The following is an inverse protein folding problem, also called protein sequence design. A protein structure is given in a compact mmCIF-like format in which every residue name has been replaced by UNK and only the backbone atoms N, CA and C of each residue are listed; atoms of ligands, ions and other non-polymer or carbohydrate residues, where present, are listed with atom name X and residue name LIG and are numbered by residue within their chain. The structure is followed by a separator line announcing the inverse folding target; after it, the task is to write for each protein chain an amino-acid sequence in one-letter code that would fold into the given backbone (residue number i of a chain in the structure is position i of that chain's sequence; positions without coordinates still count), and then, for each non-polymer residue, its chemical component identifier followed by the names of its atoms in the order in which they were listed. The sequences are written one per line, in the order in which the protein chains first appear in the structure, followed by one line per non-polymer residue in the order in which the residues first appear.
data_IF_702428412592
#
_entry.id   IF_702428412592
#
_cell.length_a   1.000
_cell.length_b   1.000
_cell.length_c   1.000
_cell.angle_alpha   90.00
_cell.angle_beta   90.00
_cell.angle_gamma   90.00
#
_symmetry.space_group_name_H-M   'P 1'
#
loop_
_entity.id
_entity.type
_entity.pdbx_description
1 polymer ?
#
# COMPACT_ATOMS: atom_id res chain seq x y z
N UNK A 1 39.00 -29.18 -40.74
CA UNK A 1 40.67 -28.42 -40.99
C UNK A 1 40.54 -26.82 -40.50
N UNK A 2 38.94 -26.18 -40.87
CA UNK A 2 39.08 -25.04 -40.98
C UNK A 2 38.63 -24.41 -39.37
N UNK A 3 38.17 -25.10 -38.74
CA UNK A 3 37.61 -25.20 -37.19
C UNK A 3 39.25 -24.86 -36.23
N UNK A 4 40.28 -26.14 -36.61
CA UNK A 4 41.56 -26.40 -36.15
C UNK A 4 42.12 -25.37 -36.46
N UNK A 5 42.15 -24.31 -37.80
CA UNK A 5 42.92 -23.22 -37.69
C UNK A 5 42.57 -21.94 -37.26
N UNK A 6 40.98 -21.58 -37.10
CA UNK A 6 40.51 -20.77 -36.52
C UNK A 6 41.11 -20.24 -35.12
N UNK A 7 41.14 -22.17 -34.57
CA UNK A 7 41.66 -22.39 -32.84
C UNK A 7 43.62 -21.93 -33.01
N UNK A 8 44.09 -22.34 -33.68
CA UNK A 8 45.65 -22.07 -33.97
C UNK A 8 45.25 -20.30 -34.07
N UNK A 9 44.78 -20.02 -34.71
CA UNK A 9 44.54 -18.21 -35.20
C UNK A 9 44.05 -17.27 -33.69
N UNK A 10 43.62 -18.03 -33.26
CA UNK A 10 43.19 -17.55 -31.47
C UNK A 10 44.20 -17.42 -30.36
N UNK A 11 44.84 -18.54 -30.63
CA UNK A 11 45.96 -18.81 -29.99
C UNK A 11 47.57 -18.58 -30.34
N UNK A 12 47.47 -17.76 -31.39
CA UNK A 12 48.67 -16.54 -31.81
C UNK A 12 48.16 -15.23 -31.37
N UNK A 13 47.10 -14.97 -31.23
CA UNK A 13 47.08 -13.67 -30.57
C UNK A 13 45.89 -13.61 -29.37
N UNK A 14 46.41 -14.25 -28.16
CA UNK A 14 45.67 -14.55 -27.17
C UNK A 14 45.24 -13.34 -26.57
N UNK A 15 46.57 -12.41 -26.38
CA UNK A 15 46.05 -11.24 -25.98
C UNK A 15 45.20 -10.53 -26.80
N UNK A 16 44.52 -10.39 -27.85
CA UNK A 16 43.94 -9.92 -28.87
C UNK A 16 42.59 -10.10 -28.35
N UNK A 17 42.04 -11.77 -28.42
CA UNK A 17 41.35 -12.66 -28.12
C UNK A 17 40.25 -12.08 -26.67
N UNK A 18 41.47 -12.23 -25.87
CA UNK A 18 41.02 -12.05 -24.29
C UNK A 18 40.13 -10.50 -24.09
N UNK A 19 40.58 -9.86 -25.33
CA UNK A 19 40.84 -8.06 -24.76
C UNK A 19 39.62 -8.02 -25.61
N UNK A 20 38.81 -8.28 -26.90
CA UNK A 20 37.76 -9.03 -27.51
C UNK A 20 37.07 -9.03 -26.42
N UNK A 21 37.10 -10.80 -26.18
CA UNK A 21 36.11 -11.49 -25.11
C UNK A 21 35.78 -10.64 -24.12
N UNK A 22 36.68 -10.07 -23.12
CA UNK A 22 36.46 -9.19 -21.98
C UNK A 22 35.57 -7.70 -22.52
N UNK A 23 35.73 -7.15 -23.65
CA UNK A 23 34.92 -5.64 -23.97
C UNK A 23 33.13 -6.41 -24.00
N UNK A 24 33.19 -7.46 -25.18
CA UNK A 24 32.11 -8.11 -24.93
C UNK A 24 30.87 -8.21 -23.95
N UNK A 25 32.03 -9.17 -23.24
CA UNK A 25 31.30 -9.38 -21.82
C UNK A 25 30.86 -8.73 -20.64
N UNK A 26 31.77 -7.57 -20.95
CA UNK A 26 31.50 -6.39 -20.22
C UNK A 26 30.09 -5.65 -20.65
N UNK A 27 30.08 -5.76 -21.98
CA UNK A 27 28.82 -4.74 -22.43
C UNK A 27 27.93 -5.74 -22.22
N UNK A 28 27.76 -6.79 -22.75
CA UNK A 28 26.60 -7.88 -22.08
C UNK A 28 26.49 -7.81 -20.72
N UNK A 29 27.04 -7.92 -20.05
CA UNK A 29 27.37 -7.73 -18.00
C UNK A 29 26.26 -6.26 -18.09
N UNK A 30 26.74 -5.26 -18.76
CA UNK A 30 25.85 -4.21 -17.97
C UNK A 30 24.98 -3.54 -18.61
N UNK A 31 24.52 -4.08 -20.12
CA UNK A 31 22.99 -5.23 -20.74
C UNK A 31 21.68 -5.00 -19.70
N UNK A 32 22.49 -6.38 -19.48
CA UNK A 32 21.72 -7.55 -18.11
C UNK A 32 21.25 -6.67 -17.08
N UNK A 33 22.57 -6.11 -16.52
CA UNK A 33 22.79 -5.51 -15.00
C UNK A 33 21.52 -4.54 -15.13
N UNK A 34 21.64 -3.68 -16.36
CA UNK A 34 20.67 -2.63 -16.37
C UNK A 34 19.25 -2.89 -16.56
N UNK A 35 18.80 -3.82 -17.47
CA UNK A 35 17.36 -4.64 -17.21
C UNK A 35 17.07 -4.78 -16.17
N UNK A 36 18.07 -5.66 -15.49
CA UNK A 36 17.51 -6.08 -14.28
C UNK A 36 16.89 -4.84 -12.92
N UNK A 37 18.26 -4.00 -12.95
CA UNK A 37 17.63 -3.11 -12.67
C UNK A 37 16.51 -2.18 -12.25
N UNK A 38 15.96 -2.52 -13.59
CA UNK A 38 14.89 -1.34 -14.20
C UNK A 38 13.73 -2.27 -13.83
N UNK A 39 13.76 -3.96 -13.81
CA UNK A 39 12.77 -4.60 -13.06
C UNK A 39 12.71 -4.63 -12.39
N UNK A 40 13.82 -4.15 -11.32
CA UNK A 40 13.61 -4.30 -9.77
C UNK A 40 12.67 -2.98 -8.69
N UNK A 41 13.14 -2.07 -10.08
CA UNK A 41 12.55 -0.94 -9.68
C UNK A 41 11.22 -0.84 -10.18
N UNK A 42 11.20 -0.95 -11.20
CA UNK A 42 9.09 -1.60 -11.44
C UNK A 42 8.63 -2.28 -10.60
N UNK A 43 9.14 -3.23 -10.24
CA UNK A 43 8.64 -4.23 -8.78
C UNK A 43 8.40 -3.38 -7.78
N UNK A 44 9.70 -3.06 -7.53
CA UNK A 44 9.45 -2.20 -6.00
C UNK A 44 8.44 -1.17 -6.38
N UNK A 45 8.33 0.10 -7.09
CA UNK A 45 7.55 0.62 -7.22
C UNK A 45 5.81 0.35 -7.22
N UNK A 46 5.78 -0.69 -8.01
CA UNK A 46 4.74 -1.43 -8.19
C UNK A 46 4.03 -1.91 -6.43
N UNK A 47 5.24 -2.34 -5.85
CA UNK A 47 5.18 -2.84 -5.01
C UNK A 47 4.46 -1.81 -3.57
N UNK A 48 5.36 -0.85 -3.74
CA UNK A 48 5.00 0.41 -3.23
C UNK A 48 3.56 1.20 -2.87
N UNK A 49 3.39 1.61 -4.62
CA UNK A 49 1.89 2.22 -5.30
C UNK A 49 0.47 0.70 -4.45
N UNK A 50 1.12 -0.16 -4.51
CA UNK A 50 -0.22 -0.97 -4.40
C UNK A 50 -0.12 -0.71 -3.00
N UNK A 51 0.77 -0.69 -1.65
CA UNK A 51 0.43 -0.58 -0.61
C UNK A 51 -0.01 0.69 -0.24
N UNK A 52 0.08 2.05 -0.97
CA UNK A 52 0.08 3.63 -0.98
C UNK A 52 -1.78 3.62 -1.80
N UNK A 53 -2.43 2.37 -1.69
CA UNK A 53 -3.99 2.27 -2.47
C UNK A 53 -3.76 3.14 -4.09
N UNK A 54 -2.54 2.58 -5.02
CA UNK A 54 -2.76 3.34 -5.93
C UNK A 54 -3.80 3.20 -7.50
N UNK A 55 -4.36 1.99 -7.22
CA UNK A 55 -5.42 1.20 -7.23
C UNK A 55 -6.90 1.65 -7.23
N UNK A 56 -6.93 2.22 -5.67
CA UNK A 56 -7.80 2.18 -5.09
C UNK A 56 -8.11 4.13 -5.30
N UNK A 57 -9.51 4.81 -4.52
CA UNK A 57 -9.86 5.74 -4.69
C UNK A 57 -11.19 5.58 -3.77
N UNK A 58 -11.07 6.75 -2.71
CA UNK A 58 -12.31 7.55 -2.00
C UNK A 58 -13.51 8.13 -2.30
N UNK A 59 -14.78 7.55 -1.99
CA UNK A 59 -16.22 8.42 -2.02
C UNK A 59 -16.25 9.04 -0.64
N UNK A 60 -16.04 10.21 -0.28
CA UNK A 60 -16.40 11.06 0.59
C UNK A 60 -17.38 12.19 -0.07
N UNK A 61 -17.96 12.67 1.62
CA UNK A 61 -18.85 13.14 1.49
C UNK A 61 -17.84 14.70 0.65
N UNK A 62 -18.68 15.74 -0.68
CA UNK A 62 -17.94 16.86 -1.09
C UNK A 62 -18.37 18.12 0.20
N UNK A 63 -16.40 18.22 1.22
CA UNK A 63 -16.02 18.69 2.30
C UNK A 63 -15.59 20.28 1.19
N UNK A 64 -16.60 21.24 1.27
CA UNK A 64 -15.40 22.73 0.54
C UNK A 64 -14.91 23.37 1.54
N UNK A 65 -13.90 22.78 2.10
CA UNK A 65 -12.46 23.33 2.32
C UNK A 65 -11.46 23.52 1.45
N UNK A 66 -12.15 23.96 0.49
CA UNK A 66 -11.00 24.77 0.21
C UNK A 66 -11.08 26.77 0.18
N UNK A 67 -9.97 26.48 0.98
CA UNK A 67 -9.49 27.49 1.27
C UNK A 67 -8.86 28.78 0.04
N UNK A 68 -9.83 28.69 -0.69
CA UNK A 68 -9.45 29.43 -1.88
C UNK A 68 -10.98 30.75 -1.55
N UNK A 69 -10.49 32.21 -1.06
CA UNK A 69 -10.90 33.51 -1.54
C UNK A 69 -11.55 33.40 -1.72
N UNK A 70 -13.15 32.99 -1.51
CA UNK A 70 -14.61 33.70 -1.57
C UNK A 70 -14.89 33.88 -0.60
N UNK A 71 -15.05 35.19 0.14
CA UNK A 71 -15.75 36.06 1.10
C UNK A 71 -16.61 35.35 0.81
N UNK A 72 -17.62 35.16 1.80
CA UNK A 72 -19.22 35.17 1.98
C UNK A 72 -20.64 34.25 1.07
N UNK A 73 -20.07 33.43 0.20
CA UNK A 73 -21.15 32.06 0.22
C UNK A 73 -21.19 31.30 0.96
N UNK A 74 -21.88 30.67 1.98
CA UNK A 74 -22.01 29.75 2.81
C UNK A 74 -22.34 28.58 2.04
N UNK A 75 -21.50 27.68 1.68
CA UNK A 75 -21.94 26.99 0.73
C UNK A 75 -22.59 26.26 1.13
N UNK A 76 -23.80 25.05 0.56
CA UNK A 76 -24.57 24.39 1.17
C UNK A 76 -24.20 22.73 1.18
N UNK A 77 -23.38 22.60 2.53
CA UNK A 77 -22.80 21.16 2.23
C UNK A 77 -23.37 19.99 2.04
N UNK A 78 -23.21 19.12 1.28
CA UNK A 78 -23.98 17.78 1.02
C UNK A 78 -24.22 16.83 2.27
N UNK A 79 -25.51 16.20 1.81
CA UNK A 79 -25.30 15.36 3.12
C UNK A 79 -24.60 14.25 3.54
N UNK A 80 -24.16 13.97 4.50
CA UNK A 80 -23.10 12.78 4.78
C UNK A 80 -23.85 11.93 3.68
N UNK A 81 -22.96 10.68 3.92
CA UNK A 81 -23.28 9.65 3.02
C UNK A 81 -23.92 8.70 4.24
N UNK A 82 -24.62 8.12 4.45
CA UNK A 82 -25.56 6.71 5.42
C UNK A 82 -24.77 5.55 4.98
N UNK A 83 -24.90 4.62 6.09
CA UNK A 83 -24.33 3.58 5.67
C UNK A 83 -25.05 2.74 4.93
N UNK A 84 -26.17 2.78 5.29
CA UNK A 84 -27.26 2.18 4.33
C UNK A 84 -26.63 2.65 2.45
N UNK A 85 -26.51 4.09 2.38
CA UNK A 85 -26.33 4.03 1.31
C UNK A 85 -24.89 3.43 0.72
N UNK A 86 -23.87 3.69 1.63
CA UNK A 86 -22.42 2.81 1.56
C UNK A 86 -22.74 1.31 1.34
N UNK A 87 -23.51 0.55 1.90
CA UNK A 87 -24.05 -0.71 1.44
C UNK A 87 -24.47 -1.14 0.50
N UNK A 88 -25.37 -0.71 -0.02
CA UNK A 88 -25.99 -0.23 -1.37
C UNK A 88 -24.97 -0.29 -2.20
N UNK A 89 -24.20 0.47 -1.97
CA UNK A 89 -23.42 0.61 -3.43
C UNK A 89 -22.11 -0.29 -3.32
N UNK A 90 -21.53 -1.24 -1.96
CA UNK A 90 -21.01 -1.83 -1.83
C UNK A 90 -21.32 -3.32 -2.60
N UNK A 91 -23.10 -3.55 -2.18
CA UNK A 91 -23.23 -4.81 -2.72
C UNK A 91 -23.53 -4.50 -4.82
N UNK A 92 -23.51 -3.47 -4.91
CA UNK A 92 -23.95 -3.09 -6.57
C UNK A 92 -22.72 -3.00 -7.16
N UNK A 93 -21.54 -2.92 -6.48
CA UNK A 93 -19.84 -3.00 -7.31
C UNK A 93 -19.09 -3.74 -6.62
N UNK A 94 -19.73 -4.74 -5.58
CA UNK A 94 -18.62 -5.74 -5.32
C UNK A 94 -18.50 -6.65 -6.18
N UNK A 95 -18.72 -6.89 -7.41
CA UNK A 95 -18.90 -7.86 -8.54
C UNK A 95 -17.66 -6.87 -9.60
N UNK A 96 -17.58 -5.57 -9.36
CA UNK A 96 -16.34 -5.01 -9.93
C UNK A 96 -14.80 -4.82 -9.49
N UNK A 97 -15.06 -4.37 -8.25
CA UNK A 97 -14.12 -4.24 -7.51
C UNK A 97 -14.50 -4.39 -5.59
N UNK A 98 -12.85 -4.22 -5.20
CA UNK A 98 -13.04 -4.51 -3.98
C UNK A 98 -13.62 -3.04 -3.33
N UNK A 99 -14.79 -3.27 -2.36
CA UNK A 99 -15.29 -2.31 -1.99
C UNK A 99 -15.34 -1.95 -0.20
N UNK A 100 -14.84 -0.76 0.27
CA UNK A 100 -14.50 -1.11 1.97
C UNK A 100 -15.28 0.29 2.17
N UNK A 101 -16.03 -0.12 3.43
CA UNK A 101 -16.58 0.90 4.07
C UNK A 101 -16.00 1.43 5.26
N UNK A 102 -15.57 2.59 5.50
CA UNK A 102 -14.23 3.15 6.76
C UNK A 102 -15.19 4.40 7.91
N UNK A 103 -15.78 4.79 8.56
CA UNK A 103 -16.09 5.88 9.09
C UNK A 103 -14.70 6.44 10.44
N UNK A 104 -14.61 7.77 10.17
CA UNK A 104 -13.93 8.47 11.06
C UNK A 104 -14.65 8.54 13.10
N UNK A 105 -14.64 7.91 13.71
CA UNK A 105 -15.51 7.85 15.13
C UNK A 105 -14.76 9.19 15.89
N UNK A 106 -13.55 8.90 15.87
CA UNK A 106 -12.66 10.10 16.64
C UNK A 106 -11.04 10.27 16.08
N UNK A 107 -10.76 11.82 16.20
CA UNK A 107 -9.52 11.77 16.37
C UNK A 107 -8.42 12.50 17.08
N UNK A 108 -9.49 12.29 18.67
CA UNK A 108 -8.44 12.51 19.81
C UNK A 108 -8.98 11.81 20.79
N UNK A 109 -8.81 10.55 20.19
CA UNK A 109 -9.37 9.18 21.61
C UNK A 109 -8.44 9.22 22.33
N UNK A 110 -8.42 8.95 23.47
CA UNK A 110 -7.82 8.52 24.47
C UNK A 110 -7.96 7.08 24.99
N UNK A 111 -6.94 5.95 25.15
CA UNK A 111 -7.61 4.68 25.07
C UNK A 111 -6.76 4.62 26.76
N UNK A 112 -7.05 4.43 27.44
CA UNK A 112 -6.55 3.20 28.90
C UNK A 112 -6.88 1.87 28.89
N UNK A 113 -5.82 1.18 29.92
CA UNK A 113 -5.76 0.12 30.16
C UNK A 113 -5.20 -0.01 31.60
N UNK A 114 -5.58 -0.73 32.52
CA UNK A 114 -5.15 -0.20 34.15
C UNK A 114 -4.89 0.75 34.82
N UNK A 115 -3.72 0.92 34.50
CA UNK A 115 -3.04 2.50 35.38
C UNK A 115 -2.33 3.21 34.01
N UNK A 116 -2.38 3.10 33.08
CA UNK A 116 -1.82 3.47 31.94
C UNK A 116 -2.69 3.99 30.74
N UNK A 117 -2.48 5.25 30.51
CA UNK A 117 -3.01 5.98 29.46
C UNK A 117 -2.55 6.15 28.29
N UNK A 118 -3.04 6.78 26.74
CA UNK A 118 -2.22 7.08 25.59
C UNK A 118 -2.48 8.71 25.82
N UNK A 119 -1.65 9.11 24.92
CA UNK A 119 -2.24 10.62 24.64
C UNK A 119 -3.12 10.98 23.98
N UNK A 120 -4.24 11.82 23.85
CA UNK A 120 -5.57 12.07 23.58
C UNK A 120 -5.79 12.37 21.81
N UNK A 121 -4.94 11.92 21.47
CA UNK A 121 -4.71 11.89 19.88
C UNK A 121 -4.82 10.68 19.16
N UNK A 122 -5.33 9.74 19.34
CA UNK A 122 -5.35 8.61 19.10
C UNK A 122 -6.87 8.71 17.98
N UNK A 123 -6.02 8.25 16.68
CA UNK A 123 -7.20 7.83 15.88
C UNK A 123 -8.34 7.02 15.73
N UNK A 124 -9.29 7.19 16.03
CA UNK A 124 -10.28 5.76 16.31
C UNK A 124 -11.59 5.76 15.00
N UNK A 125 -11.26 4.74 14.06
CA UNK A 125 -12.01 4.00 12.96
C UNK A 125 -12.64 2.99 12.59
N UNK A 126 -14.24 3.34 12.91
CA UNK A 126 -14.76 2.27 12.29
C UNK A 126 -14.36 1.49 10.82
N UNK A 127 -13.85 -0.13 10.26
CA UNK A 127 -13.37 -0.39 9.36
C UNK A 127 -14.70 -1.32 9.02
N UNK A 128 -14.47 -1.90 7.69
CA UNK A 128 -15.02 -3.24 7.36
C UNK A 128 -13.87 -4.31 7.31
N UNK A 129 -14.43 -5.51 6.90
CA UNK A 129 -13.47 -6.48 6.98
C UNK A 129 -12.29 -6.50 5.00
N UNK A 130 -13.06 -5.48 4.20
CA UNK A 130 -12.10 -5.01 3.64
C UNK A 130 -11.26 -4.05 3.51
N UNK A 131 -11.16 -3.54 5.12
CA UNK A 131 -10.63 -2.39 4.49
C UNK A 131 -8.93 -2.18 4.44
N UNK A 132 -8.09 -3.44 5.27
CA UNK A 132 -6.79 -3.78 5.49
C UNK A 132 -6.39 -4.28 3.55
N UNK A 133 -7.60 -5.11 2.94
CA UNK A 133 -7.06 -4.83 1.48
C UNK A 133 -6.98 -3.72 1.00
N UNK A 134 -7.78 -2.88 0.81
CA UNK A 134 -8.08 -1.81 -0.13
C UNK A 134 -7.12 -0.81 0.63
N UNK A 135 -6.65 -0.36 1.84
CA UNK A 135 -5.80 0.28 2.38
C UNK A 135 -4.37 -0.32 2.05
N UNK A 136 -4.12 -1.37 1.53
CA UNK A 136 -2.52 -2.36 1.50
C UNK A 136 -1.92 -2.21 2.84
N UNK A 137 -2.93 -2.30 4.13
CA UNK A 137 -2.13 -2.27 5.60
C UNK A 137 -2.20 -3.81 5.64
N UNK A 138 -0.79 -4.23 6.42
CA UNK A 138 -0.63 -5.67 7.15
C UNK A 138 -1.15 -5.91 8.67
N UNK A 139 -1.33 -6.65 8.97
CA UNK A 139 -1.50 -7.19 10.27
C UNK A 139 -0.34 -8.06 10.81
N UNK A 140 0.42 -7.39 11.74
CA UNK A 140 1.65 -8.20 11.98
C UNK A 140 1.30 -9.44 12.89
N UNK A 141 0.23 -9.14 14.02
CA UNK A 141 -0.05 -10.47 14.61
C UNK A 141 -2.16 -10.22 14.56
N UNK A 142 -2.30 -11.76 15.07
CA UNK A 142 -3.64 -11.67 14.38
C UNK A 142 -4.66 -11.92 13.43
N UNK A 143 -5.62 -10.75 13.18
CA UNK A 143 -6.12 -11.05 11.31
C UNK A 143 -7.33 -10.14 11.73
N UNK A 144 -8.09 -9.81 10.45
CA UNK A 144 -8.71 -8.70 10.12
C UNK A 144 -9.85 -9.22 10.32
N UNK A 145 -11.33 -8.68 10.70
CA UNK A 145 -12.32 -8.39 10.75
C UNK A 145 -13.36 -10.08 9.83
N UNK A 146 -13.84 -10.71 10.52
CA UNK A 146 -15.17 -11.46 9.31
C UNK A 146 -16.22 -10.85 9.18
N UNK A 147 -16.73 -11.03 8.07
CA UNK A 147 -18.44 -10.36 7.55
C UNK A 147 -19.20 -11.14 8.82
N UNK A 148 -19.37 -11.84 9.42
CA UNK A 148 -19.47 -12.12 10.53
C UNK A 148 -19.79 -11.56 11.99
N UNK A 149 -18.53 -11.11 12.10
CA UNK A 149 -17.78 -10.75 13.56
C UNK A 149 -18.93 -9.23 13.19
N UNK A 150 -18.83 -8.42 11.91
CA UNK A 150 -19.37 -7.22 11.84
C UNK A 150 -20.91 -7.54 11.82
N UNK A 151 -21.60 -8.06 11.47
CA UNK A 151 -22.71 -8.43 11.31
C UNK A 151 -23.97 -8.83 12.69
N UNK A 152 -22.76 -9.28 13.51
CA UNK A 152 -23.23 -9.86 14.80
C UNK A 152 -22.95 -8.47 15.70
N UNK A 153 -22.25 -7.46 15.39
CA UNK A 153 -21.63 -6.35 16.07
C UNK A 153 -20.73 -7.07 17.24
N UNK A 154 -19.75 -8.43 17.25
CA UNK A 154 -19.08 -8.49 18.34
C UNK A 154 -17.62 -7.25 18.35
N UNK A 155 -17.56 -7.35 19.80
CA UNK A 155 -16.86 -5.54 20.42
C UNK A 155 -15.47 -6.57 20.14
N UNK A 156 -15.01 -6.05 19.42
CA UNK A 156 -13.55 -6.64 18.77
C UNK A 156 -12.71 -4.81 17.87
N UNK A 157 -11.55 -4.86 18.55
CA UNK A 157 -10.88 -4.02 17.72
C UNK A 157 -9.02 -4.03 17.35
N UNK A 158 -8.68 -3.52 16.54
CA UNK A 158 -7.80 -3.93 16.04
C UNK A 158 -6.77 -2.15 16.34
N UNK A 159 -5.22 -2.91 16.93
CA UNK A 159 -4.36 -1.66 17.20
C UNK A 159 -3.35 -1.56 16.76
N UNK A 160 -2.79 -0.35 16.66
CA UNK A 160 -1.47 -0.05 16.39
C UNK A 160 -0.21 -0.35 17.35
N UNK A 161 0.66 -0.57 16.31
CA UNK A 161 1.88 -0.56 17.22
C UNK A 161 2.41 -0.35 18.38
N UNK A 162 2.01 1.53 18.26
CA UNK A 162 2.85 2.24 18.97
C UNK A 162 1.47 2.58 20.41
N UNK A 163 0.42 1.86 20.14
CA UNK A 163 -0.37 1.91 21.36
C UNK A 163 0.04 1.11 22.28
N UNK A 164 0.15 -0.70 21.68
CA UNK A 164 0.84 -1.55 22.16
C UNK A 164 1.87 -1.49 23.02
N UNK A 165 2.65 -0.58 22.54
CA UNK A 165 4.22 -0.46 23.50
C UNK A 165 4.08 0.67 24.42
N UNK A 166 2.88 1.56 24.18
CA UNK A 166 2.78 2.30 25.33
C UNK A 166 1.65 1.75 26.28
N UNK A 167 0.47 0.99 25.98
CA UNK A 167 -0.21 0.07 27.33
C UNK A 167 0.27 -1.05 27.62
N UNK A 168 1.11 -1.89 26.63
CA UNK A 168 0.95 -3.25 26.97
C UNK A 168 2.61 -3.80 27.23
N UNK A 169 3.22 -2.65 26.89
CA UNK A 169 4.98 -3.07 26.93
C UNK A 169 5.28 -2.62 28.55
N UNK A 170 5.43 -3.61 29.57
CA UNK A 170 6.52 -2.94 30.58
C UNK A 170 7.99 -2.24 30.47
#
# INVERSE_FOLDING_TARGET
EIIRLAFESVRYNLLRSILTLLIIALGITALVGILTSIDGIIYSMSSNFSSLGANSFSIDRKSENFRGHNRGRRTKQSPPISYQQAQEFKERFGNKAIVSISYGAANNGLIKFQNKKTNPIIRIKGIDENFFKVMGYEIEFGRSFSTHELEYGISKAIVGKDIIKTLFDD
#
